data_IF_050729794844
#
_entry.id   IF_050729794844
#
_cell.length_a   1.000
_cell.length_b   1.000
_cell.length_c   1.000
_cell.angle_alpha   90.00
_cell.angle_beta   90.00
_cell.angle_gamma   90.00
#
_symmetry.space_group_name_H-M   'P 1'
#
loop_
_entity.id
_entity.type
_entity.pdbx_description
1 polymer ?
#
# COMPACT_ATOMS: atom_id res chain seq x y z
N UNK A 1 -12.17 7.44 -20.59
CA UNK A 1 -12.82 6.35 -21.45
C UNK A 1 -12.58 6.57 -22.55
N UNK A 2 -11.26 5.97 -22.87
CA UNK A 2 -10.72 5.51 -24.05
C UNK A 2 -11.69 4.57 -24.76
N UNK A 3 -12.68 4.66 -25.68
CA UNK A 3 -12.97 3.89 -26.63
C UNK A 3 -12.45 3.46 -27.94
N UNK A 4 -11.99 2.40 -27.85
CA UNK A 4 -11.37 1.38 -29.04
C UNK A 4 -12.01 1.47 -30.17
N UNK A 5 -12.24 2.29 -31.24
CA UNK A 5 -13.13 2.29 -32.07
C UNK A 5 -12.12 1.65 -33.21
N UNK A 6 -13.23 0.19 -33.81
CA UNK A 6 -12.66 -0.83 -34.74
C UNK A 6 -13.24 0.10 -35.94
N UNK A 7 -12.47 0.24 -37.60
CA UNK A 7 -12.59 0.31 -38.45
C UNK A 7 -12.49 -0.79 -39.46
N UNK A 8 -13.87 -1.26 -39.39
CA UNK A 8 -13.66 -2.46 -41.15
C UNK A 8 -13.66 -1.45 -42.04
N UNK A 9 -12.82 -1.88 -43.19
CA UNK A 9 -12.86 -1.32 -44.58
C UNK A 9 -13.16 -2.63 -45.17
N UNK A 10 -13.78 -2.25 -46.03
CA UNK A 10 -14.22 -3.48 -46.68
C UNK A 10 -14.48 -3.05 -48.26
N UNK A 11 -13.23 -3.81 -48.97
CA UNK A 11 -13.32 -3.76 -50.36
C UNK A 11 -13.58 -5.24 -51.03
N UNK A 12 -14.56 -4.89 -51.69
CA UNK A 12 -15.30 -6.05 -52.23
C UNK A 12 -14.16 -6.52 -53.94
N UNK A 13 -13.67 -7.35 -53.60
CA UNK A 13 -13.34 -8.21 -54.97
C UNK A 13 -12.67 -9.53 -54.78
N UNK A 14 -13.19 -10.51 -55.45
CA UNK A 14 -13.61 -11.67 -54.94
C UNK A 14 -12.45 -12.45 -55.38
N UNK A 15 -11.53 -13.01 -54.42
CA UNK A 15 -10.04 -13.44 -54.14
C UNK A 15 -10.05 -13.98 -52.91
N UNK A 16 -9.15 -15.29 -52.70
CA UNK A 16 -9.03 -16.12 -51.50
C UNK A 16 -8.46 -15.00 -50.75
N UNK A 17 -9.28 -14.62 -49.17
CA UNK A 17 -9.17 -13.45 -48.69
C UNK A 17 -8.10 -14.51 -47.71
N UNK A 18 -6.57 -14.44 -47.93
CA UNK A 18 -5.87 -15.22 -46.17
C UNK A 18 -5.75 -13.73 -45.09
N UNK A 19 -6.83 -13.87 -44.30
CA UNK A 19 -7.12 -13.51 -43.11
C UNK A 19 -5.69 -13.13 -42.16
N UNK A 20 -5.28 -12.41 -42.47
CA UNK A 20 -3.80 -11.90 -41.50
C UNK A 20 -4.25 -11.15 -40.40
N UNK A 21 -4.32 -12.38 -39.39
CA UNK A 21 -4.19 -11.66 -37.77
C UNK A 21 -2.74 -10.89 -37.34
N UNK A 22 -2.81 -9.50 -38.08
CA UNK A 22 -1.78 -8.74 -37.12
C UNK A 22 -2.25 -9.09 -35.60
N UNK A 23 -1.40 -9.53 -35.41
CA UNK A 23 -1.27 -9.76 -33.27
C UNK A 23 -0.52 -8.27 -33.43
N UNK A 24 -1.11 -7.28 -32.93
CA UNK A 24 -0.53 -6.38 -31.92
C UNK A 24 -0.24 -6.44 -30.91
N UNK A 25 1.13 -6.93 -30.61
CA UNK A 25 2.00 -6.82 -29.75
C UNK A 25 2.00 -5.77 -28.64
N UNK A 26 1.55 -5.46 -27.45
CA UNK A 26 1.94 -3.95 -26.73
C UNK A 26 3.43 -4.26 -26.91
N UNK A 27 4.07 -2.94 -27.46
CA UNK A 27 5.61 -2.74 -27.33
C UNK A 27 5.87 -3.08 -25.99
N UNK A 28 7.16 -3.54 -25.43
CA UNK A 28 7.37 -3.48 -24.06
C UNK A 28 7.97 -2.86 -24.00
N UNK A 29 7.37 -2.25 -22.37
CA UNK A 29 7.87 -1.10 -21.33
C UNK A 29 9.31 -0.88 -21.50
N UNK A 30 9.81 0.05 -22.20
CA UNK A 30 11.47 0.68 -22.19
C UNK A 30 11.48 1.51 -20.58
N UNK A 31 11.74 -0.20 -19.99
CA UNK A 31 12.22 0.16 -18.48
C UNK A 31 13.93 0.28 -18.44
N UNK A 32 13.89 1.73 -18.06
CA UNK A 32 15.36 1.70 -18.03
C UNK A 32 16.01 1.46 -16.94
N UNK A 33 16.30 0.43 -16.28
CA UNK A 33 17.00 -0.34 -14.92
C UNK A 33 18.61 0.85 -15.16
N UNK A 34 19.05 0.47 -15.98
CA UNK A 34 20.36 0.80 -16.13
C UNK A 34 20.67 2.37 -15.73
N UNK A 35 19.68 2.98 -15.50
CA UNK A 35 20.01 4.72 -14.77
C UNK A 35 19.76 4.91 -13.31
N UNK A 36 19.64 3.34 -12.63
CA UNK A 36 18.88 2.87 -11.53
C UNK A 36 20.78 2.91 -10.87
N UNK A 37 21.09 3.80 -9.77
CA UNK A 37 22.34 3.70 -9.29
C UNK A 37 21.97 2.85 -7.92
N UNK A 38 22.59 1.48 -7.90
CA UNK A 38 22.44 0.70 -6.58
C UNK A 38 23.82 0.76 -5.95
N UNK A 39 23.73 0.40 -4.48
CA UNK A 39 24.92 0.13 -3.80
C UNK A 39 25.85 -1.06 -3.64
N UNK A 40 27.04 -0.79 -4.02
CA UNK A 40 27.90 -2.23 -4.38
C UNK A 40 27.33 -3.62 -3.79
N UNK A 41 27.62 -4.35 -4.69
CA UNK A 41 26.84 -5.87 -4.28
C UNK A 41 25.41 -5.80 -4.22
N UNK A 42 24.59 -4.75 -4.99
CA UNK A 42 23.30 -4.87 -5.17
C UNK A 42 22.89 -5.08 -6.78
N UNK A 43 21.78 -5.52 -6.62
CA UNK A 43 21.64 -5.78 -8.23
C UNK A 43 19.81 -5.82 -8.31
N UNK A 44 19.70 -5.30 -9.63
CA UNK A 44 17.65 -4.96 -9.95
C UNK A 44 17.44 -5.93 -10.91
N UNK A 45 16.45 -6.23 -10.89
CA UNK A 45 15.59 -6.94 -12.48
C UNK A 45 14.28 -6.86 -12.12
N UNK A 46 13.74 -6.87 -13.34
CA UNK A 46 12.35 -6.67 -13.24
C UNK A 46 11.49 -8.43 -13.19
N UNK A 47 10.72 -7.75 -11.98
CA UNK A 47 9.68 -9.40 -11.78
C UNK A 47 8.62 -9.00 -12.37
N UNK A 48 8.08 -8.26 -12.61
CA UNK A 48 6.96 -8.53 -13.71
C UNK A 48 6.33 -6.29 -14.16
N UNK A 49 5.78 -6.51 -15.50
CA UNK A 49 5.22 -5.43 -15.88
C UNK A 49 4.10 -5.22 -16.53
N UNK A 50 3.37 -6.28 -16.02
CA UNK A 50 1.49 -6.63 -16.31
C UNK A 50 0.58 -5.70 -14.96
N UNK A 51 1.25 -5.11 -14.30
CA UNK A 51 0.69 -4.78 -12.82
C UNK A 51 0.44 -2.71 -12.93
N UNK A 52 -0.44 -2.58 -13.97
CA UNK A 52 -0.68 -1.12 -13.56
C UNK A 52 -0.94 -0.24 -12.37
N UNK A 53 -0.42 0.56 -12.12
CA UNK A 53 -0.56 1.30 -11.27
C UNK A 53 -0.31 0.35 -9.62
N UNK A 54 0.82 -0.58 -9.94
CA UNK A 54 0.88 -0.93 -8.52
C UNK A 54 1.11 -0.72 -7.47
N UNK A 55 1.07 -1.15 -6.37
CA UNK A 55 0.93 -0.17 -5.11
C UNK A 55 1.92 -1.08 -4.02
N UNK A 56 0.53 -1.55 -2.68
CA UNK A 56 1.64 -2.28 -1.63
C UNK A 56 1.46 -3.68 -2.24
N UNK A 57 2.27 -4.88 -1.71
CA UNK A 57 2.56 -6.33 -2.00
C UNK A 57 2.56 -7.13 -0.69
N UNK A 58 2.03 -8.34 -0.94
CA UNK A 58 2.20 -8.99 0.52
C UNK A 58 2.72 -10.72 -0.05
N UNK A 59 4.07 -11.32 0.37
CA UNK A 59 4.47 -12.34 -0.31
C UNK A 59 3.87 -13.76 0.41
N UNK A 60 3.70 -14.78 -0.27
CA UNK A 60 3.17 -15.74 0.77
C UNK A 60 4.30 -16.95 1.24
N UNK A 61 3.94 -17.28 2.06
CA UNK A 61 5.10 -18.39 2.38
C UNK A 61 5.39 -19.53 1.20
N UNK A 62 4.25 -19.51 0.58
CA UNK A 62 4.79 -20.53 -0.96
C UNK A 62 5.02 -20.06 -2.62
N UNK A 63 5.31 -18.70 -2.02
CA UNK A 63 6.01 -17.44 -2.79
C UNK A 63 4.58 -17.02 -4.03
N UNK A 64 3.71 -17.11 -3.99
CA UNK A 64 2.40 -15.83 -4.26
C UNK A 64 2.74 -14.33 -3.72
N UNK A 65 3.16 -13.41 -4.97
CA UNK A 65 2.94 -12.16 -4.81
C UNK A 65 1.66 -11.64 -4.71
N UNK A 66 1.00 -11.17 -3.88
CA UNK A 66 -0.16 -10.60 -3.97
C UNK A 66 -0.41 -9.05 -3.93
N UNK A 67 -0.41 -8.22 -5.15
CA UNK A 67 -0.44 -7.15 -5.78
C UNK A 67 -1.50 -5.91 -5.39
N UNK A 68 -2.04 -4.90 -4.36
CA UNK A 68 -3.09 -4.02 -4.78
C UNK A 68 -2.39 -3.10 -5.42
N UNK A 69 -3.51 -2.19 -6.01
CA UNK A 69 -3.26 -0.97 -7.27
C UNK A 69 -4.25 0.07 -6.42
N UNK A 70 -3.94 1.06 -6.57
CA UNK A 70 -4.64 2.26 -6.33
C UNK A 70 -5.75 2.69 -7.53
N UNK A 71 -5.52 3.59 -8.76
CA UNK A 71 -6.83 4.08 -9.68
C UNK A 71 -6.78 2.99 -10.78
N UNK A 72 -6.10 1.36 -10.31
CA UNK A 72 -6.76 0.59 -11.37
C UNK A 72 -7.97 0.00 -10.99
N UNK A 73 -8.25 -0.10 -9.54
CA UNK A 73 -9.12 -0.60 -8.58
C UNK A 73 -9.00 -2.40 -9.13
N UNK A 74 -7.65 -2.80 -9.02
CA UNK A 74 -7.57 -4.02 -9.18
C UNK A 74 -6.46 -4.26 -8.23
N UNK A 75 -6.40 -6.16 -7.83
CA UNK A 75 -5.68 -6.95 -6.84
C UNK A 75 -5.08 -7.85 -8.06
N UNK A 76 -4.22 -7.97 -7.57
CA UNK A 76 -3.33 -9.58 -8.61
C UNK A 76 -2.25 -10.52 -8.00
N UNK A 77 -2.69 -11.98 -8.21
CA UNK A 77 -1.69 -12.57 -7.72
C UNK A 77 -0.39 -12.82 -8.85
N UNK A 78 0.64 -12.73 -8.56
CA UNK A 78 1.78 -12.73 -9.26
C UNK A 78 2.71 -14.11 -8.90
N UNK A 79 3.10 -15.38 -9.75
CA UNK A 79 3.63 -16.26 -9.09
C UNK A 79 4.94 -16.56 -10.20
N UNK A 80 6.37 -16.91 -9.87
CA UNK A 80 6.97 -17.48 -9.90
C UNK A 80 7.00 -19.18 -10.02
N UNK A 81 6.78 -19.75 -10.99
CA UNK A 81 6.96 -20.91 -11.22
C UNK A 81 8.09 -21.84 -11.24
N UNK A 82 9.54 -21.03 -11.25
CA UNK A 82 11.00 -21.47 -11.73
C UNK A 82 11.72 -21.58 -10.94
N UNK A 83 11.63 -20.27 -10.06
CA UNK A 83 12.56 -19.77 -9.17
C UNK A 83 13.48 -19.12 -9.30
N UNK A 84 12.89 -18.44 -11.07
CA UNK A 84 14.06 -17.07 -11.54
C UNK A 84 13.84 -15.89 -11.03
N UNK A 85 12.86 -16.02 -10.23
CA UNK A 85 12.86 -14.32 -9.76
C UNK A 85 11.85 -13.85 -10.65
N UNK A 86 11.09 -13.95 -11.57
CA UNK A 86 9.91 -14.20 -12.65
C UNK A 86 8.65 -14.35 -12.41
N UNK A 87 8.21 -13.41 -12.65
CA UNK A 87 6.26 -13.52 -12.52
C UNK A 87 5.94 -14.43 -13.95
N UNK A 88 6.06 -15.90 -13.95
CA UNK A 88 5.41 -16.69 -15.22
C UNK A 88 3.49 -16.04 -14.99
N UNK A 89 3.09 -16.33 -14.10
CA UNK A 89 1.28 -15.85 -13.98
C UNK A 89 1.37 -14.96 -13.43
N UNK A 90 0.01 -14.17 -13.94
CA UNK A 90 -0.57 -13.23 -13.75
C UNK A 90 -1.46 -13.09 -13.37
N UNK A 91 -2.35 -13.43 -11.83
CA UNK A 91 -4.43 -13.49 -11.97
C UNK A 91 -4.80 -12.62 -11.75
N UNK A 92 -5.94 -11.67 -11.89
CA UNK A 92 -6.46 -10.65 -11.84
C UNK A 92 -7.49 -11.57 -10.18
N UNK A 93 -7.27 -11.25 -9.45
CA UNK A 93 -8.09 -11.75 -7.63
C UNK A 93 -9.52 -10.71 -7.79
N UNK A 94 -8.83 -9.24 -7.99
CA UNK A 94 -10.60 -8.69 -7.78
C UNK A 94 -10.80 -7.32 -8.88
N UNK A 95 -11.55 -6.68 -9.36
CA UNK A 95 -11.63 -5.79 -9.99
C UNK A 95 -12.86 -5.07 -9.19
N UNK A 96 -12.43 -3.77 -10.07
CA UNK A 96 -14.03 -3.08 -9.79
C UNK A 96 -13.97 -2.52 -8.31
N UNK A 97 -12.94 -2.58 -7.86
CA UNK A 97 -12.71 -2.11 -6.10
C UNK A 97 -12.31 -0.15 -6.17
N UNK A 98 -12.48 0.10 -4.80
CA UNK A 98 -11.95 1.28 -4.82
C UNK A 98 -11.05 1.42 -3.98
N UNK A 99 -9.70 1.88 -5.13
CA UNK A 99 -8.39 2.26 -4.55
C UNK A 99 -8.20 0.91 -3.30
N UNK A 100 -7.91 -0.33 -3.98
CA UNK A 100 -7.87 -1.26 -3.22
C UNK A 100 -5.78 -1.49 -2.93
N UNK A 101 -5.35 -0.85 -2.18
CA UNK A 101 -3.84 -0.54 -2.14
C UNK A 101 -3.26 -1.67 -1.01
N UNK A 102 -4.64 -2.19 0.25
CA UNK A 102 -3.93 -3.08 0.77
C UNK A 102 -4.16 -4.17 0.52
N UNK A 103 -2.69 -4.89 0.82
CA UNK A 103 -3.43 -6.52 0.94
C UNK A 103 -2.43 -7.21 1.68
N UNK A 104 -2.82 -7.96 2.47
CA UNK A 104 -2.43 -8.95 3.34
C UNK A 104 -2.65 -10.11 3.27
N UNK A 105 -1.77 -11.64 4.04
CA UNK A 105 -2.37 -12.46 3.79
C UNK A 105 -1.99 -13.64 4.89
N UNK A 106 -3.05 -14.41 5.24
CA UNK A 106 -2.87 -14.91 6.78
C UNK A 106 -3.46 -16.24 6.60
N UNK A 107 -3.16 -17.12 6.99
CA UNK A 107 -3.92 -19.01 7.35
C UNK A 107 -4.51 -19.25 6.21
N UNK A 108 -3.81 -18.99 4.96
CA UNK A 108 -4.28 -19.10 3.44
C UNK A 108 -5.76 -18.42 2.83
N UNK A 109 -5.90 -17.04 3.76
CA UNK A 109 -6.77 -15.87 3.31
C UNK A 109 -6.10 -14.78 3.33
N UNK A 110 -6.42 -14.08 1.50
CA UNK A 110 -5.80 -13.06 1.17
C UNK A 110 -7.27 -11.77 1.75
N UNK A 111 -6.49 -10.81 2.65
CA UNK A 111 -7.04 -9.59 3.30
C UNK A 111 -6.95 -8.55 1.77
N UNK A 112 -8.00 -7.85 1.75
CA UNK A 112 -7.71 -6.53 0.56
C UNK A 112 -8.56 -5.81 1.16
N UNK A 113 -7.96 -4.36 1.20
CA UNK A 113 -8.70 -3.34 1.45
C UNK A 113 -8.83 -2.35 0.76
N UNK A 114 -10.15 -1.95 0.70
CA UNK A 114 -10.06 -0.46 -0.31
C UNK A 114 -10.56 0.58 0.80
N UNK A 115 -10.99 2.30 0.60
CA UNK A 115 -10.93 3.38 1.15
C UNK A 115 -11.52 2.76 2.56
N UNK A 116 -13.25 2.02 2.76
CA UNK A 116 -13.81 1.94 3.46
C UNK A 116 -14.24 0.43 3.78
N UNK A 117 -13.74 -0.58 2.96
CA UNK A 117 -14.15 -1.57 3.22
C UNK A 117 -12.41 -2.23 3.19
N UNK A 118 -12.74 -3.69 4.01
CA UNK A 118 -12.03 -4.83 4.33
C UNK A 118 -12.62 -6.28 3.85
N UNK A 119 -12.11 -6.43 2.68
CA UNK A 119 -12.56 -8.44 2.32
C UNK A 119 -11.66 -9.52 2.87
N UNK A 120 -12.29 -10.43 2.46
CA UNK A 120 -11.19 -11.47 2.88
C UNK A 120 -11.60 -12.57 1.41
N UNK A 121 -10.60 -13.64 1.21
CA UNK A 121 -10.60 -14.49 0.18
C UNK A 121 -9.99 -15.50 0.78
N UNK A 122 -11.12 -16.46 1.01
CA UNK A 122 -10.20 -17.50 1.73
C UNK A 122 -9.87 -18.79 0.52
N UNK A 123 -9.14 -19.44 1.44
CA UNK A 123 -8.38 -20.44 0.63
C UNK A 123 -7.64 -19.97 -0.58
N UNK A 124 -7.22 -18.64 -1.16
CA UNK A 124 -7.16 -17.91 -2.29
C UNK A 124 -5.73 -18.68 -3.23
N UNK A 125 -5.05 -19.21 -2.68
CA UNK A 125 -3.83 -19.89 -3.75
C UNK A 125 -4.09 -20.91 -4.15
N UNK A 126 -5.21 -21.84 -3.60
CA UNK A 126 -5.91 -22.82 -4.14
C UNK A 126 -6.95 -22.48 -5.62
N UNK A 127 -7.35 -21.33 -5.51
CA UNK A 127 -8.20 -20.62 -6.30
C UNK A 127 -7.61 -19.67 -7.48
N UNK A 128 -6.52 -19.25 -7.87
CA UNK A 128 -6.32 -17.79 -8.02
C UNK A 128 -6.89 -17.87 -9.61
N UNK A 129 -7.14 -18.69 -10.31
CA UNK A 129 -8.06 -18.77 -11.56
C UNK A 129 -9.57 -18.56 -11.33
N UNK A 130 -9.97 -18.89 -10.76
CA UNK A 130 -11.70 -18.65 -10.01
C UNK A 130 -11.64 -18.38 -8.86
N UNK A 131 -11.50 -17.08 -8.45
CA UNK A 131 -11.21 -16.87 -7.10
C UNK A 131 -12.29 -16.74 -6.37
N UNK A 132 -12.97 -17.33 -5.02
CA UNK A 132 -13.68 -17.78 -4.30
C UNK A 132 -14.72 -16.31 -4.38
N UNK A 133 -15.97 -16.11 -4.15
CA UNK A 133 -16.94 -15.19 -3.59
C UNK A 133 -15.92 -14.16 -2.14
N UNK A 134 -15.74 -13.07 -2.31
CA UNK A 134 -15.35 -12.75 -0.80
C UNK A 134 -16.30 -12.29 0.25
N UNK A 135 -15.49 -12.82 1.22
CA UNK A 135 -15.95 -12.43 2.50
C UNK A 135 -15.87 -10.70 3.25
N UNK A 136 -17.46 -10.37 3.27
CA UNK A 136 -16.93 -8.34 4.04
C UNK A 136 -16.31 -8.87 5.64
N UNK A 137 -15.13 -8.37 5.75
CA UNK A 137 -14.61 -7.91 7.35
C UNK A 137 -15.18 -6.95 8.35
N UNK A 138 -15.69 -5.68 7.00
CA UNK A 138 -15.88 -4.74 7.57
C UNK A 138 -16.10 -3.57 6.67
N UNK A 139 -17.29 -2.64 6.76
CA UNK A 139 -17.41 -1.70 5.93
C UNK A 139 -17.59 -0.43 6.83
N UNK A 140 -16.78 -0.42 7.92
CA UNK A 140 -17.00 0.66 8.93
C UNK A 140 -15.94 1.43 9.20
N UNK A 141 -14.88 1.41 7.81
CA UNK A 141 -13.92 2.96 8.28
C UNK A 141 -14.57 3.91 7.32
N UNK A 142 -13.86 5.01 7.37
CA UNK A 142 -14.57 6.05 6.41
C UNK A 142 -14.17 6.19 4.86
N UNK A 143 -15.21 6.84 4.75
CA UNK A 143 -15.24 6.84 3.20
C UNK A 143 -14.13 7.95 2.11
N UNK A 144 -13.35 8.46 2.88
CA UNK A 144 -12.83 9.79 2.54
C UNK A 144 -11.49 9.58 2.09
N UNK A 145 -11.64 9.78 0.50
CA UNK A 145 -10.29 9.32 -0.15
C UNK A 145 -8.51 10.21 -0.43
N UNK A 146 -8.51 11.54 0.49
CA UNK A 146 -7.15 12.05 0.49
C UNK A 146 -6.48 11.42 0.73
N UNK A 147 -6.70 11.12 1.54
CA UNK A 147 -5.09 9.57 2.07
C UNK A 147 -6.30 8.39 2.99
N UNK A 148 -7.14 8.10 1.71
CA UNK A 148 -8.19 6.79 2.16
C UNK A 148 -7.18 5.81 2.00
N UNK A 149 -6.57 5.13 1.07
CA UNK A 149 -6.07 4.55 0.50
C UNK A 149 -5.57 3.69 1.70
N UNK A 150 -5.05 2.29 2.21
CA UNK A 150 -4.91 1.65 3.21
C UNK A 150 -3.81 0.74 2.92
N UNK A 151 -2.73 0.81 3.83
CA UNK A 151 -1.59 -0.05 4.29
C UNK A 151 -1.97 -1.44 4.98
N UNK A 152 -2.20 -2.44 4.53
CA UNK A 152 -2.35 -3.79 5.61
C UNK A 152 -1.65 -4.50 6.37
N UNK A 153 -1.36 -4.95 7.53
CA UNK A 153 -0.46 -6.17 7.77
C UNK A 153 -1.07 -6.85 9.16
N UNK A 154 -0.83 -7.97 9.56
CA UNK A 154 -1.21 -8.60 10.69
C UNK A 154 0.29 -8.61 11.53
N UNK A 155 -0.15 -8.13 12.94
CA UNK A 155 0.62 -7.93 13.95
C UNK A 155 0.91 -9.04 14.06
N UNK A 156 1.85 -9.06 15.26
CA UNK A 156 2.63 -10.61 16.34
C UNK A 156 1.50 -11.02 17.26
N UNK A 157 0.77 -10.20 17.32
CA UNK A 157 -0.56 -10.59 18.06
C UNK A 157 -1.58 -11.17 17.23
N UNK A 158 -1.77 -11.11 16.08
CA UNK A 158 -2.52 -11.58 15.57
C UNK A 158 -3.92 -10.70 15.05
N UNK A 159 -3.73 -9.71 14.78
CA UNK A 159 -4.46 -8.79 14.63
C UNK A 159 -4.24 -7.77 13.49
N UNK A 160 -5.18 -7.30 12.64
CA UNK A 160 -4.88 -6.60 11.08
C UNK A 160 -4.75 -5.21 11.26
N UNK A 161 -3.51 -4.79 10.99
CA UNK A 161 -3.37 -3.07 11.52
C UNK A 161 -3.57 -2.29 10.23
N UNK A 162 -4.27 -1.71 10.51
CA UNK A 162 -5.54 -1.00 9.62
C UNK A 162 -4.72 1.30 9.95
N UNK A 163 -4.41 1.84 9.22
CA UNK A 163 -3.92 2.95 8.99
C UNK A 163 -5.16 3.79 8.45
N UNK A 164 -5.39 5.12 9.26
CA UNK A 164 -6.44 5.99 8.77
C UNK A 164 -6.29 7.66 8.91
N UNK A 165 -5.45 7.52 7.18
CA UNK A 165 -4.84 9.29 7.50
C UNK A 165 -5.85 10.25 7.58
N UNK A 166 -5.63 11.17 7.43
CA UNK A 166 -6.40 12.34 7.41
C UNK A 166 -6.95 12.98 6.24
N UNK A 167 -8.33 13.17 6.81
CA UNK A 167 -9.70 13.58 5.34
C UNK A 167 -8.66 14.65 4.66
N UNK A 168 -7.67 15.13 4.82
CA UNK A 168 -7.33 16.79 4.54
C UNK A 168 -5.28 16.53 4.61
N UNK A 169 -5.32 17.82 4.51
CA UNK A 169 -4.00 18.67 4.04
C UNK A 169 -3.74 18.35 5.68
N UNK A 170 -4.63 19.47 6.74
CA UNK A 170 -4.10 19.54 7.66
C UNK A 170 -5.68 19.93 8.57
N UNK A 171 -5.92 19.38 9.51
CA UNK A 171 -7.28 19.58 9.73
C UNK A 171 -6.88 19.07 11.05
N UNK A 172 -8.31 19.32 12.29
CA UNK A 172 -8.60 18.50 13.45
C UNK A 172 -9.90 17.88 12.62
N UNK A 173 -10.46 16.68 13.25
CA UNK A 173 -11.77 15.58 12.80
C UNK A 173 -12.43 15.60 14.29
N UNK A 174 -13.72 15.61 13.58
CA UNK A 174 -14.72 15.37 14.98
C UNK A 174 -14.71 13.77 15.02
N UNK A 175 -14.34 12.65 13.65
CA UNK A 175 -14.24 11.41 13.77
C UNK A 175 -12.86 11.38 14.46
N UNK A 176 -12.63 10.18 15.72
CA UNK A 176 -11.05 10.04 15.83
C UNK A 176 -10.36 9.13 15.59
N UNK A 177 -10.85 8.33 14.47
CA UNK A 177 -10.68 7.78 14.11
C UNK A 177 -9.74 7.88 12.98
N UNK A 178 -9.66 8.80 12.28
CA UNK A 178 -9.20 9.98 11.38
C UNK A 178 -7.49 10.31 11.79
N UNK A 179 -6.66 10.39 11.26
CA UNK A 179 -5.03 10.65 11.82
C UNK A 179 -4.54 9.40 12.94
N UNK A 180 -5.10 8.22 12.48
CA UNK A 180 -4.45 7.16 13.47
C UNK A 180 -4.25 5.89 12.46
N UNK A 181 -3.10 4.60 13.51
CA UNK A 181 -3.40 3.52 13.23
C UNK A 181 -4.07 2.45 14.15
N UNK A 182 -5.22 1.91 13.55
CA UNK A 182 -5.99 0.90 14.08
C UNK A 182 -5.97 -0.39 13.74
N UNK A 183 -6.26 -1.08 14.75
CA UNK A 183 -5.70 -2.65 14.75
C UNK A 183 -7.80 -3.33 15.09
N UNK A 184 -7.39 -4.46 14.35
CA UNK A 184 -9.22 -5.32 14.32
C UNK A 184 -8.71 -6.44 14.23
N UNK A 185 -9.72 -7.54 15.15
CA UNK A 185 -9.67 -9.11 14.82
C UNK A 185 -9.96 -9.71 13.06
N UNK A 186 -9.46 -10.44 12.77
CA UNK A 186 -9.73 -11.04 11.40
C UNK A 186 -10.52 -11.31 11.45
N UNK A 187 -11.53 -11.18 11.42
CA UNK A 187 -13.04 -11.34 11.56
C UNK A 187 -13.79 -9.46 11.58
N UNK A 188 -13.12 -8.75 11.83
CA UNK A 188 -13.75 -7.38 11.77
C UNK A 188 -14.01 -6.66 13.02
N UNK A 189 -13.97 -7.91 14.18
CA UNK A 189 -14.53 -7.10 15.70
C UNK A 189 -12.74 -6.10 16.15
N UNK A 190 -13.63 -5.80 17.68
CA UNK A 190 -12.51 -5.38 18.12
C UNK A 190 -11.60 -4.29 17.97
N UNK A 191 -12.00 -3.46 17.12
CA UNK A 191 -11.34 -1.95 16.24
C UNK A 191 -10.65 -1.25 17.99
N UNK A 192 -9.67 -1.16 17.33
CA UNK A 192 -8.38 -0.25 18.72
C UNK A 192 -7.89 0.79 18.17
N UNK A 193 -7.81 1.68 18.87
CA UNK A 193 -7.05 2.95 18.04
C UNK A 193 -5.49 2.44 18.84
N UNK A 194 -4.47 2.27 17.69
CA UNK A 194 -3.26 2.28 18.82
C UNK A 194 -1.92 3.03 18.98
N UNK A 195 -2.27 3.89 17.78
CA UNK A 195 -1.52 5.54 17.05
C UNK A 195 -2.07 6.45 17.06
N UNK A 196 -2.30 7.86 17.62
CA UNK A 196 -3.19 8.87 17.39
C UNK A 196 -1.98 9.70 16.43
N UNK A 197 -2.41 10.79 15.82
CA UNK A 197 -1.58 11.83 15.37
C UNK A 197 -0.63 10.99 14.28
N UNK A 198 -1.15 10.23 13.63
CA UNK A 198 -0.52 9.96 11.89
C UNK A 198 -1.08 10.51 11.06
N UNK A 199 -0.18 11.61 10.30
CA UNK A 199 -1.26 12.22 9.04
C UNK A 199 -1.56 11.26 8.04
N UNK A 200 -0.59 10.45 7.78
CA UNK A 200 -0.78 9.66 6.47
C UNK A 200 0.51 8.52 5.70
N UNK A 201 0.12 7.67 6.97
CA UNK A 201 1.21 6.22 7.20
C UNK A 201 0.53 5.16 6.10
N UNK A 202 1.31 5.06 5.43
CA UNK A 202 1.27 4.43 3.72
C UNK A 202 2.29 3.38 4.11
N UNK A 203 2.69 2.41 4.93
CA UNK A 203 4.23 1.77 5.47
C UNK A 203 4.39 1.38 7.32
N UNK A 204 3.83 0.12 7.36
CA UNK A 204 4.23 0.05 8.73
C UNK A 204 4.48 -1.89 8.50
N UNK A 205 5.69 -2.20 9.41
CA UNK A 205 6.89 -2.88 10.15
C UNK A 205 6.43 -3.39 11.01
N UNK A 206 6.61 -4.49 11.53
CA UNK A 206 7.53 -4.89 13.26
C UNK A 206 8.63 -5.44 13.21
N UNK A 207 9.36 -4.83 14.63
CA UNK A 207 11.10 -5.15 14.15
C UNK A 207 10.84 -6.81 14.70
N UNK A 208 11.66 -7.50 13.99
CA UNK A 208 12.14 -8.64 14.28
C UNK A 208 12.00 -9.40 15.90
N UNK A 209 12.74 -9.04 16.77
CA UNK A 209 13.31 -8.92 17.66
C UNK A 209 12.20 -8.55 18.93
N UNK A 210 12.00 -7.06 19.06
CA UNK A 210 11.39 -6.45 19.80
C UNK A 210 9.50 -6.33 19.85
N UNK A 211 9.32 -6.80 18.46
CA UNK A 211 8.20 -6.88 17.94
C UNK A 211 7.12 -6.03 18.43
N UNK A 212 7.75 -4.62 18.46
CA UNK A 212 7.17 -3.00 18.22
C UNK A 212 6.90 -3.01 16.93
N UNK A 213 6.02 -2.20 16.90
CA UNK A 213 5.46 -1.26 15.58
C UNK A 213 6.05 0.10 15.16
N UNK A 214 6.90 -0.04 13.68
CA UNK A 214 7.58 1.15 13.11
C UNK A 214 6.72 1.46 11.86
N UNK A 215 6.54 2.85 11.99
CA UNK A 215 5.54 3.08 10.50
C UNK A 215 6.28 4.21 9.81
N UNK A 216 6.12 4.57 8.71
CA UNK A 216 6.29 6.08 8.50
C UNK A 216 5.35 7.01 7.80
N UNK A 217 4.97 7.87 8.13
CA UNK A 217 4.41 8.98 8.41
C UNK A 217 4.48 10.25 7.08
N UNK A 218 3.89 10.36 6.35
CA UNK A 218 3.61 11.76 5.35
C UNK A 218 3.89 13.06 6.04
N UNK A 219 4.42 13.47 5.96
CA UNK A 219 4.68 15.22 6.94
C UNK A 219 3.43 16.00 5.60
N UNK A 220 2.81 17.28 6.09
CA UNK A 220 1.99 18.10 6.15
C UNK A 220 2.65 18.71 4.77
N UNK A 221 1.69 19.24 4.07
CA UNK A 221 1.74 20.27 2.74
C UNK A 221 1.98 21.69 3.07
N UNK A 222 2.57 22.39 2.56
CA UNK A 222 2.56 23.84 2.19
C UNK A 222 3.28 24.05 3.34
N UNK A 223 4.52 23.87 4.35
CA UNK A 223 4.93 24.62 4.96
C UNK A 223 6.24 25.61 4.68
N UNK A 224 6.54 24.99 2.81
CA UNK A 224 7.95 25.20 2.42
C UNK A 224 8.39 24.32 1.80
N UNK A 225 9.38 24.04 0.52
CA UNK A 225 9.93 23.33 0.05
C UNK A 225 11.30 22.08 1.07
N UNK A 226 11.91 23.01 2.18
CA UNK A 226 12.47 22.30 3.00
C UNK A 226 11.81 22.17 4.46
N UNK A 227 10.49 21.76 4.34
CA UNK A 227 9.67 21.45 5.73
C UNK A 227 8.41 21.13 5.82
N UNK A 228 7.77 20.44 6.73
CA UNK A 228 8.38 19.62 7.82
C UNK A 228 8.86 18.13 6.97
N UNK A 229 9.94 17.38 7.41
CA UNK A 229 10.60 16.68 7.38
C UNK A 229 8.87 15.39 7.19
N UNK A 230 9.00 14.59 6.56
CA UNK A 230 8.67 13.01 6.76
C UNK A 230 9.24 12.27 7.61
N UNK A 231 8.22 11.11 7.95
CA UNK A 231 9.06 10.87 9.42
C UNK A 231 8.83 9.05 9.53
N UNK A 232 9.80 8.83 10.15
CA UNK A 232 9.95 7.09 10.64
C UNK A 232 9.26 7.55 12.25
N UNK A 233 8.80 6.58 12.98
CA UNK A 233 7.86 6.70 14.20
C UNK A 233 8.02 4.74 14.27
N UNK A 234 8.04 5.21 15.62
CA UNK A 234 8.16 3.88 16.43
C UNK A 234 7.00 4.16 17.75
N UNK A 235 6.60 3.26 17.76
CA UNK A 235 5.11 2.57 18.79
C UNK A 235 5.42 1.30 19.41
N UNK A 236 6.13 2.64 21.21
CA UNK A 236 6.78 1.55 22.16
C UNK A 236 5.32 1.39 22.93
N UNK A 237 4.31 2.24 23.19
CA UNK A 237 2.75 2.08 23.71
C UNK A 237 1.88 2.05 23.21
N UNK A 238 0.64 1.31 22.98
CA UNK A 238 -0.70 1.66 22.75
C UNK A 238 -0.98 2.71 23.00
N UNK A 239 -1.59 4.15 22.17
CA UNK A 239 -2.31 5.03 22.42
C UNK A 239 -1.45 6.12 22.69
N UNK A 240 -0.18 6.20 22.48
CA UNK A 240 0.84 7.28 22.00
C UNK A 240 0.52 7.83 20.46
N UNK A 241 0.84 9.79 20.56
CA UNK A 241 0.28 10.52 19.72
C UNK A 241 1.44 11.21 19.43
N UNK A 242 2.01 11.07 17.76
CA UNK A 242 2.72 11.64 17.16
C UNK A 242 2.87 12.60 16.77
N UNK A 243 1.77 13.98 16.79
CA UNK A 243 1.93 15.32 16.63
C UNK A 243 0.53 15.74 15.54
N UNK A 244 0.52 15.36 14.91
CA UNK A 244 -0.02 15.61 13.61
C UNK A 244 -1.97 15.83 14.64
N UNK A 245 -2.45 17.27 14.37
CA UNK A 245 -2.08 18.29 13.54
C UNK A 245 -1.40 19.29 13.69
N UNK A 246 -1.44 19.17 15.24
CA UNK A 246 -0.38 20.61 16.22
C UNK A 246 0.89 20.48 15.84
N UNK A 247 1.72 18.99 15.69
CA UNK A 247 2.94 19.47 15.51
C UNK A 247 3.55 18.33 14.59
N UNK A 248 4.38 18.99 14.10
CA UNK A 248 4.91 18.41 12.66
C UNK A 248 6.38 17.96 12.71
N UNK A 249 6.98 16.82 12.69
CA UNK A 249 7.76 16.30 12.50
C UNK A 249 8.77 16.45 14.20
N UNK A 250 8.31 16.24 15.03
CA UNK A 250 8.52 16.41 16.24
C UNK A 250 8.72 18.15 17.14
N UNK A 251 9.06 18.77 16.69
CA UNK A 251 9.50 19.69 16.58
C UNK A 251 8.97 21.14 15.93
N UNK A 252 8.08 20.86 14.80
CA UNK A 252 7.66 22.05 14.36
C UNK A 252 6.37 22.40 14.69
N UNK A 253 5.87 23.47 15.52
CA UNK A 253 4.66 23.78 16.04
C UNK A 253 3.58 23.97 14.69
N UNK A 254 2.39 23.85 14.56
CA UNK A 254 1.21 24.24 13.52
C UNK A 254 1.18 25.12 13.45
N UNK A 255 1.50 26.43 12.59
CA UNK A 255 1.33 27.78 12.80
C UNK A 255 -0.38 28.00 13.22
N UNK A 256 -1.19 27.52 12.77
CA UNK A 256 -2.57 27.54 13.23
C UNK A 256 -3.21 26.67 13.91
N UNK A 257 -2.60 25.43 14.54
CA UNK A 257 -3.66 24.37 14.72
C UNK A 257 -2.75 24.45 16.34
N UNK A 258 -1.62 24.74 16.46
CA UNK A 258 -0.53 24.25 17.11
C UNK A 258 -1.17 25.71 19.01
N UNK A 259 -2.09 26.20 18.75
CA UNK A 259 -2.23 27.07 19.76
C UNK A 259 -2.94 25.92 20.88
N UNK A 260 -2.37 25.98 22.44
CA UNK A 260 -2.73 25.30 23.59
C UNK A 260 -1.84 24.15 23.89
N UNK A 261 -0.93 23.67 22.51
CA UNK A 261 -0.43 22.49 22.73
C UNK A 261 1.37 22.87 21.67
N UNK A 262 2.17 22.01 22.59
CA UNK A 262 3.86 21.90 22.83
C UNK A 262 3.90 20.77 21.94
N UNK A 263 5.39 20.57 21.33
CA UNK A 263 5.63 19.70 20.57
C UNK A 263 5.66 18.43 21.50
N UNK A 264 6.24 18.71 22.89
CA UNK A 264 6.66 17.86 23.99
C UNK A 264 5.93 17.17 24.97
N UNK A 265 4.95 17.37 24.58
CA UNK A 265 3.07 16.69 24.61
C UNK A 265 3.22 15.47 23.67
N UNK A 266 4.06 15.26 22.67
CA UNK A 266 3.65 14.12 22.02
C UNK A 266 5.47 13.21 21.77
N UNK A 267 4.87 12.61 21.15
CA UNK A 267 5.76 11.35 20.78
C UNK A 267 6.90 11.87 19.75
N UNK A 268 7.76 11.89 19.98
CA UNK A 268 8.96 12.29 18.78
C UNK A 268 9.45 11.09 17.89
N UNK A 269 9.56 11.63 16.88
CA UNK A 269 9.71 10.10 15.27
C UNK A 269 11.27 10.12 15.89
N UNK A 270 11.16 9.14 14.97
CA UNK A 270 12.33 7.94 15.00
C UNK A 270 13.95 8.28 14.62
N UNK A 271 13.33 8.54 13.88
CA UNK A 271 13.88 9.34 12.22
C UNK A 271 13.61 10.70 11.36
N UNK A 272 13.62 11.36 11.30
CA UNK A 272 13.43 12.91 9.97
C UNK A 272 14.38 12.32 8.90
N UNK A 273 13.10 11.88 7.92
CA UNK A 273 13.79 11.26 6.76
C UNK A 273 13.48 12.21 5.67
N UNK A 274 13.62 13.60 5.57
CA UNK A 274 13.51 14.92 5.14
C UNK A 274 12.10 15.52 4.16
N UNK A 275 12.17 16.39 4.23
CA UNK A 275 10.14 17.12 3.44
C UNK A 275 10.09 16.60 2.43
N UNK A 276 9.14 16.23 2.48
CA UNK A 276 8.47 15.85 0.61
C UNK A 276 9.00 14.23 -0.04
N UNK A 277 9.54 13.59 1.00
CA UNK A 277 10.29 12.46 0.29
C UNK A 277 8.94 10.95 0.10
N UNK A 278 7.71 11.53 1.05
CA UNK A 278 6.50 10.68 0.55
C UNK A 278 7.06 8.73 0.76
N UNK A 279 7.38 8.65 2.52
CA UNK A 279 7.41 7.51 2.47
C UNK A 279 6.71 6.26 2.36
N UNK A 280 6.37 5.56 1.05
CA UNK A 280 5.51 4.44 1.11
C UNK A 280 5.58 3.13 1.34
N UNK A 281 6.58 2.48 2.63
CA UNK A 281 6.63 1.38 2.54
C UNK A 281 7.98 1.61 3.90
N UNK A 282 8.66 0.29 4.62
CA UNK A 282 9.31 0.15 5.77
C UNK A 282 9.46 -1.27 5.84
N UNK A 283 10.42 -1.76 5.98
CA UNK A 283 11.01 -3.28 5.96
C UNK A 283 12.14 -3.55 6.93
N UNK A 284 11.73 -4.51 7.76
CA UNK A 284 13.36 -5.06 8.30
C UNK A 284 13.65 -6.08 7.54
N UNK A 285 15.23 -5.97 6.82
CA UNK A 285 15.58 -6.97 6.52
C UNK A 285 16.07 -8.36 7.34
N UNK A 286 15.59 -9.39 7.29
CA UNK A 286 15.69 -10.81 8.20
C UNK A 286 16.12 -11.83 6.86
N UNK A 287 16.62 -11.50 5.96
CA UNK A 287 17.27 -12.63 4.60
C UNK A 287 18.53 -12.60 4.85
N UNK A 288 19.18 -13.67 3.89
CA UNK A 288 20.49 -13.31 3.99
C UNK A 288 21.25 -13.20 2.12
N UNK A 289 20.15 -12.47 1.27
CA UNK A 289 20.22 -12.26 -0.38
C UNK A 289 21.42 -10.94 -0.09
N UNK A 290 21.41 -9.96 1.00
CA UNK A 290 22.22 -8.66 0.17
C UNK A 290 23.52 -9.39 0.94
N UNK A 291 24.80 -8.05 0.19
CA UNK A 291 25.69 -8.26 1.17
C UNK A 291 25.44 -7.73 2.57
N UNK A 292 26.48 -7.94 3.42
CA UNK A 292 26.62 -7.69 4.62
C UNK A 292 27.73 -6.74 4.71
#
# INVERSE_FOLDING_TARGET
>A
MNRIKWYTLLIATAGLSWLVFIQFYPAKPNIQLDKIKLPAGFKIDLYADQVTNARSMCLTPSGTLFVGTRDEGSVYALVDQNGDYKADKIYIIAKGLQMPNGVAFRNGSLYVAEVSKIWRYDNIESHLADPPKPVLITDDYPDKTHHGWKFIAFGPDGKLYVPVGAPCNVCTSEDPVFATITRINPDGSGREIVARGVRNSVGFTWHPQTKELWFTDNGRDWLGDDQPSCELNHLTRVGEHFGFPYCHQGDIPDPKLADGHQCSEFTPPAMKMGPHVAPLGIEFYTGNQFPT
#
